data_IF_218557539844
#
_entry.id   IF_218557539844
#
_cell.length_a   1.000
_cell.length_b   1.000
_cell.length_c   1.000
_cell.angle_alpha   90.00
_cell.angle_beta   90.00
_cell.angle_gamma   90.00
#
_symmetry.space_group_name_H-M   'P 1'
#
loop_
_entity.id
_entity.type
_entity.pdbx_description
1 polymer ?
#
# COMPACT_ATOMS: atom_id res chain seq x y z
N UNK A 1 5.46 18.95 -8.33
CA UNK A 1 6.72 17.60 -8.37
C UNK A 1 6.93 17.09 -7.47
N UNK A 2 6.57 15.55 -7.24
CA UNK A 2 7.22 14.56 -6.58
C UNK A 2 8.83 15.31 -6.47
N UNK A 3 9.73 15.46 -5.14
CA UNK A 3 10.83 15.61 -4.83
C UNK A 3 11.80 14.78 -4.44
N UNK A 4 11.83 13.97 -5.55
CA UNK A 4 12.99 12.49 -4.60
C UNK A 4 14.25 12.96 -4.36
N UNK A 5 14.65 12.52 -3.22
CA UNK A 5 16.10 11.97 -3.23
C UNK A 5 17.03 11.57 -3.57
N UNK A 6 18.31 11.26 -3.76
CA UNK A 6 19.38 10.64 -3.97
C UNK A 6 19.77 9.50 -3.19
N UNK A 7 19.15 7.76 -2.88
CA UNK A 7 20.03 7.38 -1.77
C UNK A 7 21.38 7.16 -1.15
N UNK A 8 21.61 7.49 -2.40
CA UNK A 8 23.74 7.81 -2.00
C UNK A 8 23.91 8.73 -1.56
N UNK A 9 23.53 10.34 -1.98
CA UNK A 9 24.22 11.44 -1.12
C UNK A 9 22.75 12.06 -0.78
N UNK A 10 21.68 11.72 -0.65
CA UNK A 10 20.46 12.47 -0.18
C UNK A 10 20.32 14.09 -0.97
N UNK A 11 21.51 14.31 -2.15
CA UNK A 11 20.66 15.38 -3.24
C UNK A 11 19.67 15.17 -3.83
N UNK A 12 18.98 16.49 -4.34
CA UNK A 12 17.53 16.10 -4.97
C UNK A 12 17.47 15.32 -6.53
N UNK A 13 16.64 14.86 -6.74
CA UNK A 13 16.92 14.08 -8.46
C UNK A 13 15.87 14.40 -8.97
N UNK A 14 16.43 14.99 -10.40
CA UNK A 14 15.87 15.70 -11.18
C UNK A 14 15.78 14.22 -12.20
N UNK A 15 14.40 14.04 -12.97
CA UNK A 15 14.24 13.81 -14.34
C UNK A 15 14.68 13.65 -15.30
N UNK A 16 15.91 13.56 -16.30
CA UNK A 16 16.50 13.84 -17.20
C UNK A 16 16.63 12.80 -18.49
N UNK A 17 15.83 12.70 -19.28
CA UNK A 17 16.26 12.14 -20.40
C UNK A 17 16.13 10.80 -20.18
N UNK A 18 15.26 10.18 -19.21
CA UNK A 18 14.70 9.01 -18.90
C UNK A 18 15.53 8.11 -17.65
N UNK A 19 16.16 8.72 -17.29
CA UNK A 19 16.78 8.71 -16.38
C UNK A 19 17.07 9.76 -14.80
N UNK A 20 16.55 9.51 -13.34
CA UNK A 20 17.18 10.58 -12.15
C UNK A 20 18.75 10.81 -12.19
N UNK A 21 18.56 11.59 -12.36
CA UNK A 21 20.61 12.28 -12.12
C UNK A 21 20.21 13.04 -10.43
N UNK A 22 21.43 13.24 -9.87
CA UNK A 22 21.96 14.21 -8.61
C UNK A 22 22.54 14.98 -8.86
N UNK A 23 22.95 16.00 -8.25
CA UNK A 23 24.00 17.08 -8.95
C UNK A 23 25.67 16.43 -8.23
N UNK A 24 25.89 15.55 -7.54
CA UNK A 24 26.69 14.52 -7.50
C UNK A 24 27.01 13.64 -8.61
N UNK A 25 25.90 13.70 -10.14
CA UNK A 25 25.88 12.75 -11.00
C UNK A 25 25.70 10.88 -10.84
N UNK A 26 25.15 10.81 -9.61
CA UNK A 26 24.49 9.69 -9.36
C UNK A 26 23.69 9.56 -10.50
N UNK A 27 23.43 8.41 -10.82
CA UNK A 27 22.13 8.16 -11.91
C UNK A 27 21.16 7.19 -11.76
N UNK A 28 20.18 6.98 -12.11
CA UNK A 28 19.12 5.73 -11.74
C UNK A 28 18.03 5.96 -13.20
N UNK A 29 18.56 5.17 -13.53
CA UNK A 29 17.60 4.87 -15.03
C UNK A 29 16.00 4.34 -14.96
N UNK A 30 15.09 4.93 -15.64
CA UNK A 30 13.80 4.58 -15.26
C UNK A 30 13.75 3.16 -16.60
N UNK A 31 12.73 2.68 -15.73
CA UNK A 31 12.69 0.77 -16.08
C UNK A 31 11.85 1.38 -17.46
N UNK A 32 11.44 0.40 -18.41
CA UNK A 32 10.62 0.57 -19.71
C UNK A 32 9.44 0.73 -19.01
N UNK A 33 8.93 0.07 -17.97
CA UNK A 33 7.45 -0.20 -16.93
C UNK A 33 7.87 1.08 -16.32
N UNK A 34 8.15 1.86 -16.20
CA UNK A 34 7.88 3.79 -15.77
C UNK A 34 8.47 3.68 -14.34
N UNK A 35 9.03 2.43 -14.10
CA UNK A 35 9.48 3.07 -12.24
C UNK A 35 10.92 3.18 -12.10
N UNK A 36 11.30 3.71 -11.17
CA UNK A 36 13.08 4.19 -11.03
C UNK A 36 13.46 2.93 -9.97
N UNK A 37 14.59 2.43 -10.04
CA UNK A 37 15.35 1.43 -8.74
C UNK A 37 16.25 2.68 -7.66
N UNK A 38 15.30 2.70 -6.52
CA UNK A 38 16.02 3.71 -5.74
C UNK A 38 16.57 2.83 -4.49
N UNK A 39 16.66 1.52 -4.22
CA UNK A 39 16.42 0.48 -3.27
C UNK A 39 18.08 0.08 -3.46
N UNK A 40 18.75 1.04 -2.57
CA UNK A 40 20.39 0.37 -2.76
C UNK A 40 20.92 -0.94 -2.10
N UNK A 41 21.30 -1.75 -2.22
CA UNK A 41 21.94 -3.35 -2.11
C UNK A 41 20.64 -4.06 -1.29
N UNK A 42 20.15 -4.99 -2.37
CA UNK A 42 19.12 -6.26 -1.81
C UNK A 42 19.96 -7.14 -1.22
N UNK A 43 20.82 -6.99 -0.64
CA UNK A 43 21.97 -7.99 -0.11
C UNK A 43 21.56 -8.93 0.89
N UNK A 44 20.23 -8.63 1.61
CA UNK A 44 19.98 -9.56 2.84
C UNK A 44 18.14 -9.11 2.38
N UNK A 45 17.54 -10.89 1.51
CA UNK A 45 16.66 -11.65 1.82
C UNK A 45 15.33 -10.69 1.47
N UNK A 46 14.77 -9.60 2.24
CA UNK A 46 13.91 -9.06 2.42
C UNK A 46 13.14 -8.35 0.67
N UNK A 47 12.60 -9.56 0.38
CA UNK A 47 11.77 -9.55 -1.17
C UNK A 47 10.71 -9.32 -0.16
N UNK A 48 9.75 -8.05 -0.79
CA UNK A 48 8.29 -7.79 -0.51
C UNK A 48 7.78 -9.56 -1.31
N UNK A 49 6.29 -8.79 -1.68
CA UNK A 49 5.56 -9.97 -1.85
C UNK A 49 5.98 -10.51 -3.19
N UNK A 50 6.07 -11.88 -3.07
CA UNK A 50 6.57 -12.76 -4.39
C UNK A 50 5.53 -12.57 -5.69
N UNK A 51 6.41 -13.20 -6.55
CA UNK A 51 4.90 -13.20 -7.82
C UNK A 51 3.77 -13.87 -7.60
N UNK A 52 3.53 -14.88 -6.79
CA UNK A 52 2.38 -15.40 -7.12
C UNK A 52 1.59 -14.29 -5.98
N UNK A 53 1.91 -13.97 -5.13
CA UNK A 53 1.10 -12.93 -3.94
C UNK A 53 0.92 -11.62 -4.66
N UNK A 54 1.75 -11.25 -5.26
CA UNK A 54 1.13 -10.31 -5.87
C UNK A 54 -0.12 -10.60 -7.26
N UNK A 55 0.33 -11.27 -7.80
CA UNK A 55 -0.75 -11.49 -9.14
C UNK A 55 -2.06 -12.16 -8.34
N UNK A 56 -2.18 -12.91 -6.95
CA UNK A 56 -3.63 -13.37 -6.60
C UNK A 56 -4.06 -12.01 -5.80
N UNK A 57 -3.25 -10.91 -5.21
CA UNK A 57 -3.72 -9.79 -4.79
C UNK A 57 -4.71 -9.27 -5.65
N UNK A 58 -3.82 -9.14 -7.02
CA UNK A 58 -4.15 -8.19 -8.48
C UNK A 58 -5.63 -8.90 -9.07
N UNK A 59 -5.33 -10.37 -9.15
CA UNK A 59 -6.41 -10.67 -9.54
C UNK A 59 -7.53 -11.31 -8.79
N UNK A 60 -7.56 -10.66 -7.50
CA UNK A 60 -8.93 -10.80 -6.54
C UNK A 60 -9.53 -9.42 -6.06
N UNK A 61 -8.28 -8.29 -6.16
CA UNK A 61 -8.86 -7.12 -6.60
C UNK A 61 -9.70 -6.36 -7.52
N UNK A 62 -9.18 -7.00 -8.19
CA UNK A 62 -9.72 -6.56 -9.99
C UNK A 62 -10.90 -6.84 -9.78
N UNK A 63 -11.38 -8.05 -9.27
CA UNK A 63 -12.86 -8.74 -9.09
C UNK A 63 -14.00 -7.86 -8.68
N UNK A 64 -13.27 -7.06 -7.69
CA UNK A 64 -13.85 -6.05 -6.93
C UNK A 64 -14.97 -6.43 -5.08
N UNK A 65 -13.71 -7.34 -4.92
CA UNK A 65 -14.24 -7.65 -3.22
C UNK A 65 -13.93 -6.91 -2.61
N UNK A 66 -13.19 -5.96 -2.95
CA UNK A 66 -12.58 -5.09 -1.83
C UNK A 66 -13.63 -3.48 -2.26
N UNK A 67 -13.99 -3.43 -3.42
CA UNK A 67 -14.36 -2.09 -4.05
C UNK A 67 -15.03 -0.89 -2.72
N UNK A 68 -16.02 -1.63 -1.96
CA UNK A 68 -16.19 -0.87 -0.64
C UNK A 68 -15.22 -0.05 0.50
N UNK A 69 -14.12 -0.92 0.57
CA UNK A 69 -13.08 -0.54 1.43
C UNK A 69 -12.11 0.22 0.58
N UNK A 70 -11.98 -0.26 -0.80
CA UNK A 70 -11.16 0.89 -1.60
C UNK A 70 -11.86 2.02 -1.65
N UNK A 71 -13.26 2.30 -1.86
CA UNK A 71 -14.03 3.50 -2.04
C UNK A 71 -14.01 4.43 -0.84
N UNK A 72 -13.68 3.86 0.22
CA UNK A 72 -13.86 4.33 1.60
C UNK A 72 -12.48 4.81 2.15
N UNK A 73 -10.97 4.23 1.68
CA UNK A 73 -9.92 4.81 1.76
C UNK A 73 -9.90 6.19 0.65
N UNK A 74 -10.64 5.96 -0.17
CA UNK A 74 -10.39 7.04 -1.67
C UNK A 74 -10.76 8.31 -1.33
N UNK A 75 -12.09 7.96 -0.63
CA UNK A 75 -13.23 8.85 0.07
C UNK A 75 -12.64 9.58 1.45
N UNK A 76 -11.89 8.89 1.89
CA UNK A 76 -10.99 9.52 3.11
C UNK A 76 -9.94 10.49 2.42
N UNK A 77 -9.20 9.75 2.21
CA UNK A 77 -7.94 10.31 1.63
C UNK A 77 -8.44 11.70 0.80
N UNK A 78 -9.29 11.73 -0.16
CA UNK A 78 -9.79 12.78 -0.65
C UNK A 78 -10.74 13.97 0.15
N UNK A 79 -11.04 13.88 1.59
CA UNK A 79 -11.47 14.86 2.21
C UNK A 79 -9.78 15.22 2.91
N UNK A 80 -9.06 14.67 3.24
CA UNK A 80 -7.85 15.49 4.05
C UNK A 80 -7.28 16.23 3.19
N UNK A 81 -7.38 15.51 1.72
CA UNK A 81 -5.93 16.50 1.12
C UNK A 81 -6.52 17.51 0.46
N UNK A 82 -5.38 18.41 0.35
CA UNK A 82 -5.33 19.70 0.09
C UNK A 82 -6.03 20.14 -1.65
N UNK A 83 -6.05 21.37 -1.66
CA UNK A 83 -6.65 21.08 -3.10
C UNK A 83 -5.07 21.10 -4.15
N UNK A 84 -4.59 21.26 -4.39
CA UNK A 84 -2.64 21.05 -4.54
C UNK A 84 -2.27 20.20 -3.82
N UNK A 85 -1.82 18.80 -3.81
CA UNK A 85 -1.09 17.59 -3.35
C UNK A 85 -0.21 16.90 -3.71
N UNK A 86 0.64 16.51 -3.03
CA UNK A 86 1.60 15.24 -3.50
C UNK A 86 1.08 14.22 -2.28
N UNK A 87 0.74 12.84 -2.61
CA UNK A 87 0.51 11.97 -2.10
C UNK A 87 1.35 10.94 -2.06
N UNK A 88 1.48 10.07 -0.81
CA UNK A 88 2.45 8.92 -1.05
C UNK A 88 2.10 8.04 -0.58
N UNK A 89 1.85 6.91 -1.27
CA UNK A 89 1.63 5.79 -1.18
C UNK A 89 2.54 4.66 -0.27
N UNK A 90 2.70 4.27 0.52
CA UNK A 90 4.07 3.90 1.53
C UNK A 90 4.05 2.34 1.51
N UNK A 91 4.42 1.43 -0.02
CA UNK A 91 3.79 -0.41 -0.24
C UNK A 91 2.39 -0.46 -1.15
N UNK A 92 2.80 0.94 -2.29
CA UNK A 92 1.61 0.90 -3.05
C UNK A 92 1.16 -0.96 -3.73
N UNK A 93 2.00 -1.15 -3.53
CA UNK A 93 1.49 -2.70 -4.21
C UNK A 93 1.69 -2.77 -6.15
N UNK A 94 0.15 -3.12 -6.27
CA UNK A 94 0.17 -2.83 -7.51
C UNK A 94 -0.82 -1.88 -8.47
N UNK A 95 -1.13 -0.66 -7.04
CA UNK A 95 -1.67 0.48 -7.12
C UNK A 95 -3.16 0.75 -7.42
N UNK A 96 -3.77 -0.18 -6.92
CA UNK A 96 -5.09 -0.07 -7.48
C UNK A 96 -5.80 0.85 -6.24
N UNK A 97 -5.46 1.04 -4.56
CA UNK A 97 -5.67 2.36 -3.83
C UNK A 97 -5.02 3.50 -4.31
N UNK A 98 -3.69 3.28 -4.68
CA UNK A 98 -3.91 4.74 -5.60
C UNK A 98 -4.16 5.61 -6.73
N UNK A 99 -4.96 4.54 -7.45
CA UNK A 99 -5.49 4.86 -8.71
C UNK A 99 -6.84 5.40 -7.79
N UNK A 100 -7.79 4.41 -7.35
CA UNK A 100 -8.77 5.12 -6.21
C UNK A 100 -8.62 6.72 -5.75
N UNK A 101 -7.68 6.53 -5.17
CA UNK A 101 -7.38 7.94 -4.39
C UNK A 101 -7.11 8.83 -5.50
N UNK A 102 -6.47 8.94 -6.33
CA UNK A 102 -6.23 10.07 -7.18
C UNK A 102 -7.62 10.11 -7.60
N UNK A 103 -8.53 9.63 -8.49
CA UNK A 103 -9.24 9.72 -9.13
C UNK A 103 -10.58 10.29 -7.64
N UNK A 104 -10.54 9.88 -6.91
CA UNK A 104 -11.18 10.63 -5.63
C UNK A 104 -10.73 12.56 -5.77
N UNK A 105 -9.68 12.33 -5.39
CA UNK A 105 -9.30 13.68 -5.89
C UNK A 105 -9.63 14.62 -6.64
N UNK A 106 -8.80 14.21 -7.52
CA UNK A 106 -9.91 14.99 -9.02
C UNK A 106 -11.48 15.25 -9.06
N UNK A 107 -12.09 14.04 -8.90
CA UNK A 107 -13.72 14.07 -8.27
C UNK A 107 -13.72 15.44 -7.53
N UNK A 108 -13.34 15.20 -6.58
CA UNK A 108 -13.24 16.17 -5.46
C UNK A 108 -13.05 17.84 -5.93
N UNK A 109 -12.58 17.98 -7.35
CA UNK A 109 -12.35 19.40 -8.00
C UNK A 109 -10.99 19.68 -7.64
N UNK A 110 -9.79 18.66 -7.03
CA UNK A 110 -8.59 18.90 -6.41
C UNK A 110 -7.32 18.09 -7.26
N UNK A 111 -6.41 18.82 -6.99
CA UNK A 111 -5.38 18.28 -8.00
C UNK A 111 -4.24 17.40 -7.13
N UNK A 112 -4.34 16.20 -7.40
CA UNK A 112 -3.13 15.22 -7.06
C UNK A 112 -1.98 14.81 -7.72
N UNK A 113 -0.15 15.61 -6.95
CA UNK A 113 0.43 14.13 -7.39
C UNK A 113 0.92 12.76 -6.94
N UNK A 114 0.73 11.83 -7.17
CA UNK A 114 0.72 10.86 -6.83
C UNK A 114 2.18 9.73 -7.03
N UNK A 115 2.75 9.67 -5.56
CA UNK A 115 4.29 8.76 -5.48
C UNK A 115 3.92 7.57 -5.14
N UNK A 116 3.96 6.57 -5.50
CA UNK A 116 4.03 4.91 -5.04
C UNK A 116 5.58 4.72 -5.01
N UNK A 117 5.50 3.98 -3.59
CA UNK A 117 6.66 3.42 -3.29
C UNK A 117 6.57 1.69 -2.72
N UNK A 118 6.97 1.05 -4.05
CA UNK A 118 7.07 -1.04 -3.11
C UNK A 118 8.43 -1.22 -3.02
N UNK A 119 8.80 -2.06 -2.51
CA UNK A 119 9.88 -2.93 -2.19
C UNK A 119 10.06 -4.21 -3.80
N UNK A 120 8.52 -4.10 -4.16
CA UNK A 120 8.64 -5.28 -5.02
C UNK A 120 8.22 -4.82 -6.68
N UNK A 121 9.31 -4.67 -7.52
CA UNK A 121 9.57 -4.98 -8.50
C UNK A 121 7.95 -5.48 -9.41
N UNK A 122 7.53 -6.58 -9.33
CA UNK A 122 6.97 -6.72 -9.53
C UNK A 122 5.45 -6.32 -9.57
N UNK A 123 5.21 -5.87 -8.38
CA UNK A 123 3.79 -4.84 -7.89
C UNK A 123 3.81 -3.64 -8.68
N UNK A 124 5.48 -3.31 -8.59
CA UNK A 124 5.11 -1.71 -9.52
C UNK A 124 5.42 -1.72 -10.93
N UNK A 125 5.70 -3.01 -11.49
CA UNK A 125 5.26 -3.22 -13.14
C UNK A 125 3.47 -3.41 -13.21
N UNK A 126 2.59 -3.91 -12.26
CA UNK A 126 1.74 -3.79 -12.61
C UNK A 126 0.93 -2.67 -12.20
N UNK A 127 1.23 -1.62 -11.23
CA UNK A 127 1.06 -0.11 -10.68
C UNK A 127 0.96 0.79 -11.99
N UNK A 128 2.18 0.71 -12.65
CA UNK A 128 2.08 1.00 -13.84
C UNK A 128 1.49 0.95 -15.14
N UNK A 129 0.96 -0.19 -15.38
CA UNK A 129 -0.30 -0.06 -16.13
C UNK A 129 -1.64 0.68 -15.36
N UNK A 130 -1.73 0.68 -14.20
CA UNK A 130 -2.85 1.79 -14.01
C UNK A 130 -2.71 3.00 -14.40
N UNK A 131 -1.48 3.63 -14.06
CA UNK A 131 -2.14 5.04 -14.53
C UNK A 131 -0.56 5.31 -14.99
N UNK A 132 -0.40 6.15 -15.94
CA UNK A 132 0.82 6.83 -16.45
C UNK A 132 1.01 8.01 -15.47
N UNK A 133 0.37 8.30 -14.75
CA UNK A 133 0.83 9.50 -14.02
C UNK A 133 1.39 9.29 -12.68
N UNK A 134 1.29 8.17 -12.63
CA UNK A 134 2.16 7.71 -11.42
C UNK A 134 3.48 7.86 -11.39
N UNK A 135 4.07 8.53 -10.65
CA UNK A 135 5.82 8.52 -9.95
C UNK A 135 5.60 7.03 -9.72
N UNK A 136 6.58 6.16 -9.89
CA UNK A 136 7.03 5.16 -9.34
C UNK A 136 8.40 4.42 -8.87
N UNK A 137 8.34 4.52 -7.54
CA UNK A 137 10.04 3.82 -7.68
C UNK A 137 9.83 2.74 -6.60
N UNK A 138 11.08 2.06 -6.91
CA UNK A 138 11.37 0.94 -5.95
C UNK A 138 12.68 1.24 -4.86
N UNK A 139 12.11 1.04 -3.71
CA UNK A 139 12.35 1.20 -2.00
C UNK A 139 11.74 0.95 -0.75
N UNK A 140 12.07 1.46 0.12
CA UNK A 140 12.25 0.45 1.69
C UNK A 140 11.27 1.72 2.35
N UNK A 141 9.69 0.92 2.50
CA UNK A 141 8.95 2.22 3.75
C UNK A 141 10.06 2.73 4.65
N UNK A 142 10.90 2.07 4.94
CA UNK A 142 12.06 2.40 6.26
C UNK A 142 12.91 3.86 5.79
N UNK A 143 12.99 3.86 4.26
CA UNK A 143 14.24 4.47 3.87
C UNK A 143 13.31 5.09 2.59
N UNK A 144 12.06 6.12 2.97
CA UNK A 144 11.72 6.45 1.28
C UNK A 144 13.00 7.49 1.40
N UNK A 145 12.72 7.26 -0.18
CA UNK A 145 13.64 8.24 -1.16
C UNK A 145 13.08 9.73 -1.66
N UNK A 146 12.48 10.39 0.00
CA UNK A 146 11.80 11.59 -0.37
C UNK A 146 12.38 12.92 0.39
N UNK A 147 12.04 14.50 0.15
CA UNK A 147 12.61 14.78 0.73
C UNK A 147 11.53 14.96 1.76
N UNK A 148 12.31 15.74 3.24
CA UNK A 148 11.94 15.68 4.16
C UNK A 148 10.86 16.97 4.02
N UNK A 149 9.53 16.68 4.89
CA UNK A 149 8.40 17.67 4.75
C UNK A 149 7.83 18.16 3.04
N UNK A 150 7.98 17.29 2.56
CA UNK A 150 7.82 17.70 0.72
C UNK A 150 6.14 16.80 0.25
N UNK A 151 5.41 16.15 1.40
CA UNK A 151 4.65 15.33 0.60
C UNK A 151 3.30 15.76 1.92
N UNK A 152 1.73 15.96 1.47
CA UNK A 152 1.31 16.55 2.16
C UNK A 152 0.46 15.64 2.16
N UNK A 153 0.43 14.22 2.41
CA UNK A 153 -0.54 12.90 2.63
C UNK A 153 0.56 11.54 2.57
N UNK A 154 0.33 10.74 3.24
CA UNK A 154 0.62 9.45 3.42
C UNK A 154 -0.59 8.02 3.22
N UNK A 155 -0.51 7.27 2.35
CA UNK A 155 -0.79 6.56 2.58
C UNK A 155 -0.24 5.14 3.27
N UNK A 156 -0.56 3.87 4.04
CA UNK A 156 -0.42 3.16 4.17
C UNK A 156 -1.14 2.47 4.60
N UNK A 157 -1.64 1.32 3.34
CA UNK A 157 -2.52 0.20 3.39
C UNK A 157 -1.68 -0.94 3.33
N UNK A 158 -2.33 -2.09 4.47
CA UNK A 158 -1.68 -2.71 5.37
C UNK A 158 0.03 -3.31 4.50
N UNK A 159 0.43 -2.43 4.45
CA UNK A 159 2.10 -2.35 4.39
C UNK A 159 3.04 -1.82 5.85
N UNK A 160 4.14 -1.83 5.59
CA UNK A 160 5.03 -1.67 7.12
C UNK A 160 4.93 -0.49 7.80
N UNK A 161 4.56 -0.22 8.49
CA UNK A 161 3.85 1.02 9.32
C UNK A 161 5.40 1.84 10.14
N UNK A 162 6.55 2.42 9.85
CA UNK A 162 7.19 3.18 9.99
C UNK A 162 6.83 4.77 10.17
N UNK A 163 6.27 5.45 11.42
CA UNK A 163 5.47 6.25 11.89
C UNK A 163 6.86 7.55 11.60
N UNK A 164 8.37 7.13 12.42
CA UNK A 164 9.56 8.54 11.72
C UNK A 164 9.39 8.61 10.83
N UNK A 165 9.26 8.10 9.87
CA UNK A 165 9.58 8.02 8.49
C UNK A 165 8.21 8.49 7.76
N UNK A 166 7.20 8.30 8.19
CA UNK A 166 6.00 8.91 7.68
C UNK A 166 6.39 10.39 8.10
N UNK A 167 6.58 10.78 9.25
CA UNK A 167 6.70 12.19 10.00
C UNK A 167 7.99 12.82 9.24
N UNK A 168 8.85 12.32 8.96
CA UNK A 168 10.29 13.19 7.95
C UNK A 168 9.67 13.61 6.60
N UNK A 169 9.09 12.77 5.73
CA UNK A 169 8.77 13.09 4.87
C UNK A 169 7.34 14.05 4.64
N UNK A 170 6.30 13.86 5.55
CA UNK A 170 5.02 14.71 5.53
C UNK A 170 5.28 16.19 5.83
N UNK A 171 4.78 17.01 5.21
CA UNK A 171 4.72 18.60 5.77
C UNK A 171 4.18 18.64 7.08
N UNK A 172 4.73 19.42 8.02
CA UNK A 172 3.69 20.04 9.43
C UNK A 172 2.13 20.30 9.09
N UNK A 173 1.32 19.38 9.66
CA UNK A 173 -0.10 19.87 9.63
C UNK A 173 -0.66 18.54 8.22
N UNK A 174 0.40 17.76 8.02
CA UNK A 174 -0.11 17.18 6.66
C UNK A 174 -0.25 15.58 6.99
N UNK A 175 -1.19 14.83 6.09
CA UNK A 175 -1.94 13.65 7.19
C UNK A 175 -1.35 12.34 6.71
N UNK A 176 -1.79 11.57 7.64
CA UNK A 176 -1.49 9.97 7.57
C UNK A 176 -2.78 9.23 7.53
N UNK A 177 -2.99 8.17 6.64
CA UNK A 177 -4.20 7.65 6.49
C UNK A 177 -4.02 5.94 6.74
N UNK A 178 -3.81 5.24 7.86
CA UNK A 178 -3.36 4.14 7.99
C UNK A 178 -4.75 2.89 7.89
N UNK A 179 -4.68 1.89 7.29
CA UNK A 179 -5.22 1.03 7.03
C UNK A 179 -4.47 -0.32 7.76
N UNK A 180 -5.78 -0.81 8.70
CA UNK A 180 -5.67 -1.93 9.58
C UNK A 180 -6.62 -2.93 9.40
N UNK A 181 -6.30 -4.13 9.95
CA UNK A 181 -7.66 -5.07 10.09
C UNK A 181 -7.77 -5.10 11.64
N UNK A 182 -9.31 -5.41 11.40
CA UNK A 182 -10.32 -5.30 12.77
C UNK A 182 -10.12 -6.52 13.54
N UNK A 183 -11.09 -6.82 14.58
CA UNK A 183 -10.42 -8.07 15.23
C UNK A 183 -11.03 -9.42 14.73
N UNK A 184 -12.26 -9.20 14.03
CA UNK A 184 -13.28 -10.00 13.21
C UNK A 184 -12.71 -10.61 11.38
N UNK A 185 -11.57 -9.41 11.01
CA UNK A 185 -11.37 -9.49 9.76
C UNK A 185 -10.60 -10.87 9.22
N UNK A 186 -11.59 -11.49 8.39
CA UNK A 186 -11.07 -12.76 7.73
C UNK A 186 -11.27 -14.36 8.67
N UNK A 187 -12.27 -13.86 10.07
CA UNK A 187 -12.18 -14.80 10.85
C UNK A 187 -12.95 -16.18 10.09
N UNK A 188 -13.62 -16.52 9.13
CA UNK A 188 -13.85 -17.48 8.30
C UNK A 188 -12.92 -18.00 7.66
N UNK A 189 -12.08 -17.22 6.80
CA UNK A 189 -10.73 -17.92 6.42
C UNK A 189 -9.74 -18.44 7.15
N UNK A 190 -9.54 -17.78 8.51
CA UNK A 190 -9.01 -18.61 9.81
C UNK A 190 -9.62 -19.60 10.10
N UNK A 191 -10.96 -19.81 10.03
CA UNK A 191 -11.42 -20.78 10.54
C UNK A 191 -11.70 -22.55 9.59
N UNK A 192 -11.40 -21.63 8.36
CA UNK A 192 -11.03 -23.20 7.18
C UNK A 192 -9.61 -23.96 7.47
N UNK A 193 -8.83 -22.44 7.68
CA UNK A 193 -7.50 -23.28 7.54
C UNK A 193 -6.57 -23.62 8.75
N UNK A 194 -7.39 -23.27 10.05
CA UNK A 194 -6.42 -23.34 11.46
C UNK A 194 -7.39 -24.52 12.15
N UNK A 195 -6.90 -25.18 12.71
CA UNK A 195 -7.70 -26.14 14.38
C UNK A 195 -8.18 -24.92 14.93
N UNK A 196 -7.13 -24.00 15.41
CA UNK A 196 -7.99 -23.04 16.38
C UNK A 196 -7.52 -21.64 15.95
N UNK A 197 -8.33 -20.79 15.25
CA UNK A 197 -8.15 -19.63 14.75
C UNK A 197 -8.64 -18.90 15.89
N UNK A 198 -7.99 -17.57 15.54
CA UNK A 198 -7.59 -16.22 16.21
C UNK A 198 -8.03 -14.98 15.91
N UNK A 199 -8.51 -14.22 16.57
CA UNK A 199 -8.99 -13.01 16.20
C UNK A 199 -7.51 -12.32 16.29
N UNK A 200 -7.64 -11.06 15.50
CA UNK A 200 -6.87 -10.39 14.69
C UNK A 200 -6.49 -9.59 15.98
N UNK A 201 -4.68 -9.25 16.77
CA UNK A 201 -4.59 -8.77 17.76
C UNK A 201 -5.14 -7.20 17.74
N UNK A 202 -5.84 -6.08 18.67
CA UNK A 202 -5.83 -5.12 18.79
C UNK A 202 -4.42 -4.23 18.21
N UNK A 203 -4.84 -3.12 17.19
CA UNK A 203 -4.02 -2.11 16.33
C UNK A 203 -3.83 -1.31 17.35
N UNK A 204 -3.19 -1.07 17.75
CA UNK A 204 -2.33 0.63 18.74
C UNK A 204 -2.78 1.36 17.79
N UNK A 205 -3.20 2.69 18.39
CA UNK A 205 -3.28 3.66 17.83
C UNK A 205 -3.00 5.31 17.62
N UNK A 206 -1.95 5.05 19.11
CA UNK A 206 -1.17 6.24 19.59
C UNK A 206 -0.08 5.97 19.32
N UNK A 207 0.55 6.91 18.45
CA UNK A 207 1.75 7.19 17.35
C UNK A 207 2.17 8.65 17.89
N UNK A 208 3.61 8.37 18.07
CA UNK A 208 4.76 9.84 18.38
C UNK A 208 4.80 10.76 17.20
N UNK A 209 4.12 11.66 17.25
CA UNK A 209 4.89 12.77 16.13
C UNK A 209 3.39 12.40 14.94
N UNK A 210 2.20 12.64 16.09
CA UNK A 210 1.25 12.49 15.03
C UNK A 210 -0.19 12.82 16.21
N UNK A 211 -1.16 13.68 15.56
CA UNK A 211 -2.71 13.87 16.61
C UNK A 211 -3.32 12.64 16.19
N UNK A 212 -3.96 11.65 16.62
CA UNK A 212 -5.38 10.90 16.02
C UNK A 212 -6.17 12.17 15.54
N UNK A 213 -6.93 11.92 14.19
CA UNK A 213 -8.09 12.83 14.17
C UNK A 213 -9.11 12.11 14.02
N UNK A 214 -9.47 11.11 13.54
CA UNK A 214 -10.68 10.08 13.11
C UNK A 214 -10.45 8.87 13.10
N UNK A 215 -11.42 7.81 13.20
CA UNK A 215 -10.78 6.66 13.11
C UNK A 215 -12.39 6.44 12.22
N UNK A 216 -12.31 5.48 11.04
CA UNK A 216 -13.69 4.70 10.71
C UNK A 216 -13.56 3.55 10.53
N UNK A 217 -14.35 2.78 10.46
CA UNK A 217 -14.79 1.21 10.43
C UNK A 217 -15.20 1.12 9.08
N UNK A 218 -15.26 -0.28 7.93
CA UNK A 218 -15.55 -0.45 7.03
C UNK A 218 -15.71 -1.87 7.03
N UNK A 219 -16.89 -2.48 7.04
CA UNK A 219 -17.11 -3.55 6.99
C UNK A 219 -17.81 -4.19 6.18
N UNK A 220 -18.11 -5.64 5.79
CA UNK A 220 -18.90 -6.44 4.50
C UNK A 220 -18.77 -7.43 4.68
N UNK A 221 -19.23 -8.36 3.98
CA UNK A 221 -19.97 -9.78 3.66
C UNK A 221 -19.28 -10.07 2.58
N UNK A 222 -18.52 -10.63 1.71
CA UNK A 222 -18.44 -11.10 0.41
C UNK A 222 -18.55 -13.04 0.34
N UNK A 223 -19.16 -12.91 -0.75
CA UNK A 223 -19.04 -14.44 -0.89
C UNK A 223 -18.39 -15.06 -2.12
N UNK A 224 -17.58 -15.62 -2.21
CA UNK A 224 -16.53 -16.25 -3.03
C UNK A 224 -17.01 -17.56 -3.26
N UNK A 225 -17.55 -18.11 -4.89
CA UNK A 225 -18.20 -18.64 -5.36
C UNK A 225 -17.93 -19.64 -5.97
N UNK A 226 -15.95 -19.87 -5.90
CA UNK A 226 -15.13 -20.94 -6.41
C UNK A 226 -14.21 -20.63 -5.95
N UNK A 227 -13.32 -21.90 -5.75
CA UNK A 227 -11.81 -22.15 -5.47
C UNK A 227 -10.54 -21.37 -5.43
N UNK A 228 -10.93 -20.37 -6.70
CA UNK A 228 -9.40 -19.80 -7.31
C UNK A 228 -9.96 -18.42 -6.67
N UNK A 229 -11.16 -17.74 -5.79
CA UNK A 229 -10.90 -16.49 -5.08
C UNK A 229 -10.85 -17.25 -4.10
N UNK A 230 -10.90 -18.15 -3.54
CA UNK A 230 -10.51 -18.85 -2.04
C UNK A 230 -9.34 -18.58 -2.15
N UNK A 231 -8.66 -19.28 -3.02
CA UNK A 231 -6.85 -19.25 -3.07
C UNK A 231 -6.10 -17.94 -3.26
N UNK A 232 -7.21 -16.95 -4.20
CA UNK A 232 -6.59 -15.80 -4.36
C UNK A 232 -6.26 -14.71 -3.20
N UNK A 233 -7.67 -14.93 -2.59
CA UNK A 233 -7.98 -14.25 -0.91
C UNK A 233 -7.38 -14.73 0.03
N UNK A 234 -6.53 -16.23 -0.25
CA UNK A 234 -5.46 -17.01 0.84
C UNK A 234 -4.21 -16.41 0.55
N UNK A 235 -3.61 -16.44 -0.83
CA UNK A 235 -2.34 -16.55 -1.09
C UNK A 235 -2.02 -14.88 -0.98
N UNK A 236 -3.23 -13.99 -0.79
CA UNK A 236 -2.75 -12.57 -0.87
C UNK A 236 -2.47 -12.14 0.94
N UNK A 237 -2.66 -12.82 1.50
CA UNK A 237 -2.75 -12.73 3.22
C UNK A 237 -1.05 -13.08 3.23
N UNK A 238 -0.85 -12.47 4.67
CA UNK A 238 0.50 -13.54 5.52
C UNK A 238 0.27 -14.73 5.82
N UNK A 239 -1.35 -15.35 5.81
CA UNK A 239 -1.37 -16.45 6.75
C UNK A 239 -0.69 -17.54 5.63
N UNK A 240 -0.73 -17.78 4.07
CA UNK A 240 -0.57 -18.40 3.20
C UNK A 240 1.10 -18.97 3.89
N UNK A 241 2.00 -17.98 4.06
CA UNK A 241 3.54 -18.33 4.33
C UNK A 241 3.40 -18.82 6.08
N UNK A 242 2.39 -19.03 6.50
CA UNK A 242 2.27 -19.22 7.91
C UNK A 242 1.60 -20.42 8.12
N UNK A 243 1.32 -21.35 7.59
CA UNK A 243 0.38 -22.60 7.33
C UNK A 243 1.05 -23.43 5.77
N UNK A 244 1.00 -25.13 6.80
CA UNK A 244 1.81 -25.83 6.71
C UNK A 244 1.32 -25.94 5.69
N UNK A 245 1.20 -27.51 4.60
CA UNK A 245 0.95 -27.85 3.57
C UNK A 245 -0.34 -28.72 3.99
N UNK A 246 -0.30 -29.46 4.72
CA UNK A 246 -2.02 -29.98 5.46
C UNK A 246 -3.06 -28.82 5.61
N UNK A 247 -3.01 -28.03 6.71
CA UNK A 247 -3.84 -26.57 6.23
C UNK A 247 -4.12 -25.82 5.20
N UNK A 248 -3.00 -25.79 3.95
CA UNK A 248 -3.47 -25.34 3.13
C UNK A 248 -4.27 -26.20 1.77
N UNK A 249 -3.68 -27.32 2.32
CA UNK A 249 -5.30 -28.54 1.44
C UNK A 249 -6.94 -28.30 2.03
N UNK A 250 -6.67 -27.61 2.75
CA UNK A 250 -8.61 -26.99 3.20
C UNK A 250 -9.03 -25.65 2.54
N UNK A 251 -7.83 -25.08 2.00
CA UNK A 251 -8.63 -24.00 0.98
C UNK A 251 -8.44 -24.14 -0.10
N UNK A 252 -7.60 -25.34 -0.42
CA UNK A 252 -7.51 -25.95 -1.76
C UNK A 252 -8.76 -27.12 -2.19
N UNK A 253 -9.89 -27.17 -1.09
CA UNK A 253 -10.61 -28.54 -1.67
C UNK A 253 -12.01 -27.50 -1.22
N UNK A 254 -11.80 -26.33 -0.97
CA UNK A 254 -13.67 -25.52 -0.71
C UNK A 254 -13.78 -25.44 -1.72
N UNK A 255 -15.08 -25.32 -1.97
CA UNK A 255 -15.63 -24.62 -3.28
C UNK A 255 -16.25 -23.66 -3.11
N UNK A 256 -16.73 -22.98 -1.71
CA UNK A 256 -17.31 -21.56 -1.47
C UNK A 256 -16.84 -21.30 0.00
N UNK A 257 -16.96 -20.04 0.26
CA UNK A 257 -16.66 -19.21 1.35
C UNK A 257 -17.26 -17.61 1.75
N UNK A 258 -17.81 -17.43 2.43
CA UNK A 258 -18.73 -16.33 2.79
C UNK A 258 -17.71 -15.62 4.13
N UNK A 259 -16.89 -14.83 4.05
CA UNK A 259 -15.87 -14.33 4.45
C UNK A 259 -16.73 -12.62 4.97
N UNK A 260 -15.90 -12.39 5.96
CA UNK A 260 -15.87 -11.56 6.82
C UNK A 260 -14.99 -10.22 6.39
N UNK A 261 -15.27 -9.26 5.97
CA UNK A 261 -14.04 -8.11 5.98
C UNK A 261 -14.63 -7.26 7.32
N UNK A 262 -13.51 -6.75 7.87
CA UNK A 262 -13.43 -5.65 8.43
C UNK A 262 -12.59 -5.18 9.02
N UNK A 263 -12.36 -3.42 8.70
CA UNK A 263 -10.82 -2.91 8.56
C UNK A 263 -11.47 -1.82 9.18
N UNK A 264 -10.44 -1.25 9.69
CA UNK A 264 -10.24 0.30 10.59
C UNK A 264 -9.16 1.04 9.34
N UNK A 265 -9.74 2.15 9.44
CA UNK A 265 -9.12 3.54 8.85
C UNK A 265 -8.83 4.45 10.08
N UNK A 266 -7.07 4.83 10.42
CA UNK A 266 -6.99 6.18 11.48
C UNK A 266 -6.38 6.80 10.44
N UNK A 267 -6.94 8.30 10.44
CA UNK A 267 -6.42 9.61 9.99
C UNK A 267 -5.62 10.20 11.14
N UNK A 268 -4.86 10.41 10.85
CA UNK A 268 -3.49 11.13 11.72
C UNK A 268 -3.48 12.55 11.11
N UNK A 269 -3.05 13.69 12.04
CA UNK A 269 -1.94 15.21 11.44
C UNK A 269 -1.25 14.81 12.41
N UNK A 270 0.03 14.77 11.49
CA UNK A 270 1.56 15.61 11.64
C UNK A 270 1.33 16.28 12.47
N UNK A 271 1.95 16.45 13.73
CA UNK A 271 2.27 17.31 14.79
C UNK A 271 3.56 18.55 14.48
#
# INVERSE_FOLDING_TARGET
MVNLRCPVCAGALENRAGAYLCPKNHSFDIAKSGYVNLLLNSSQGHHGDDKLMVRARRDFLDKGYYDRFIAAVADAAAEFTPPEATVLDAGCGEGIYSLAVLRAIEKAGKHGELLGVDISKTALQYASKRSPDFTLCVASCAHLPVEDGSVDEVLNIFSPFVPEEFARVLKPGGYLLRAYPLREHLWELKALIYDTPRDNPPTPLTTEGFTLVETREVRDIIRLSCNEDILSLFRMTPYYYKTGAKDQQKAEQAQELSVKLAFGLAIYQRD
#
